data_IF_896608612627
#
_entry.id   IF_896608612627
#
_cell.length_a   1.000
_cell.length_b   1.000
_cell.length_c   1.000
_cell.angle_alpha   90.00
_cell.angle_beta   90.00
_cell.angle_gamma   90.00
#
_symmetry.space_group_name_H-M   'P 1'
#
loop_
_entity.id
_entity.type
_entity.pdbx_description
1 polymer ?
#
# COMPACT_ATOMS: atom_id res chain seq x y z
N UNK A 1 -22.77 1.08 36.57
CA UNK A 1 -21.18 0.71 35.97
C UNK A 1 -20.24 1.86 36.34
N UNK A 2 -20.41 2.67 35.86
CA UNK A 2 -19.28 3.95 35.98
C UNK A 2 -19.26 4.39 37.66
N UNK A 3 -20.73 4.37 38.33
CA UNK A 3 -20.97 4.58 39.81
C UNK A 3 -20.06 3.77 40.45
N UNK A 4 -20.03 2.61 40.31
CA UNK A 4 -19.53 1.47 40.52
C UNK A 4 -18.18 1.44 40.50
N UNK A 5 -17.13 2.52 39.30
CA UNK A 5 -16.14 2.42 39.39
C UNK A 5 -15.22 3.40 40.31
N UNK A 6 -15.84 3.95 41.41
CA UNK A 6 -15.59 4.86 42.26
C UNK A 6 -14.59 4.56 43.24
N UNK A 7 -13.95 5.52 43.37
CA UNK A 7 -12.67 5.10 44.66
C UNK A 7 -13.00 4.90 46.27
N UNK A 8 -14.55 4.47 46.12
CA UNK A 8 -15.11 4.11 47.32
C UNK A 8 -15.56 3.27 47.71
N UNK A 9 -15.98 2.54 46.60
CA UNK A 9 -16.08 1.12 46.53
C UNK A 9 -15.05 0.12 46.21
N UNK A 10 -15.53 -1.28 46.70
CA UNK A 10 -14.45 -2.74 47.22
C UNK A 10 -13.94 -2.48 45.17
N UNK A 11 -12.31 -3.09 45.79
CA UNK A 11 -11.80 -2.79 44.67
C UNK A 11 -11.86 -4.47 43.52
N UNK A 12 -12.86 -5.23 43.94
CA UNK A 12 -13.40 -6.53 43.40
C UNK A 12 -14.91 -6.33 42.52
N UNK A 13 -15.28 -5.22 43.46
CA UNK A 13 -16.57 -4.36 42.49
C UNK A 13 -16.23 -3.34 41.64
N UNK A 14 -14.92 -2.83 41.90
CA UNK A 14 -14.52 -1.66 40.61
C UNK A 14 -13.62 -2.00 39.45
N UNK A 15 -13.17 -3.58 39.66
CA UNK A 15 -12.84 -4.77 38.47
C UNK A 15 -14.05 -5.03 37.67
N UNK A 16 -14.61 -5.74 38.40
CA UNK A 16 -15.97 -6.60 37.65
C UNK A 16 -16.94 -5.14 36.97
N UNK A 17 -16.90 -3.77 37.50
CA UNK A 17 -17.32 -2.80 36.56
C UNK A 17 -16.83 -2.49 35.22
N UNK A 18 -15.53 -2.49 35.75
CA UNK A 18 -14.45 -2.14 34.26
C UNK A 18 -14.83 -3.65 33.60
N UNK A 19 -14.62 -4.08 33.50
CA UNK A 19 -15.18 -5.64 32.75
C UNK A 19 -16.23 -5.53 32.06
N UNK A 20 -17.57 -5.45 33.47
CA UNK A 20 -19.04 -5.02 32.60
C UNK A 20 -18.97 -3.76 31.53
N UNK A 21 -18.04 -2.33 31.69
CA UNK A 21 -18.41 -1.61 30.90
C UNK A 21 -17.67 -1.84 29.86
N UNK A 22 -16.24 -2.75 29.73
CA UNK A 22 -15.79 -2.98 28.45
C UNK A 22 -17.10 -4.06 27.62
N UNK A 23 -17.98 -4.84 28.30
CA UNK A 23 -18.87 -5.58 27.57
C UNK A 23 -19.63 -4.69 27.10
N UNK A 24 -20.30 -3.49 27.79
CA UNK A 24 -21.19 -2.68 27.31
C UNK A 24 -20.65 -2.01 26.04
N UNK A 25 -19.74 -1.35 25.80
CA UNK A 25 -19.21 -0.86 25.32
C UNK A 25 -18.64 -1.77 23.72
N UNK A 26 -18.84 -2.70 23.84
CA UNK A 26 -18.13 -4.26 22.69
C UNK A 26 -19.70 -4.20 22.11
N UNK A 27 -20.52 -3.67 22.86
CA UNK A 27 -22.05 -4.24 22.01
C UNK A 27 -22.29 -3.54 20.96
N UNK A 28 -23.20 -4.42 20.02
CA UNK A 28 -23.24 -3.98 18.47
C UNK A 28 -23.99 -2.71 18.43
N UNK A 29 -24.83 -2.58 19.63
CA UNK A 29 -25.91 -1.62 19.41
C UNK A 29 -25.02 0.10 20.31
N UNK A 30 -23.55 -0.69 20.63
CA UNK A 30 -22.76 0.98 21.49
C UNK A 30 -23.30 2.03 20.31
N UNK A 31 -23.46 3.21 20.84
CA UNK A 31 -23.29 4.49 19.99
C UNK A 31 -22.22 5.29 20.87
N UNK A 32 -21.39 6.11 20.45
CA UNK A 32 -20.45 7.04 20.82
C UNK A 32 -21.08 8.33 21.40
N UNK A 33 -21.93 9.10 20.66
CA UNK A 33 -22.56 10.15 21.01
C UNK A 33 -23.64 9.96 22.07
N UNK A 34 -24.00 8.96 22.63
CA UNK A 34 -24.91 8.48 23.74
C UNK A 34 -24.01 8.33 25.18
N UNK A 35 -22.37 7.43 24.78
CA UNK A 35 -21.69 7.33 25.88
C UNK A 35 -20.86 8.51 26.11
N UNK A 36 -20.70 9.69 25.36
CA UNK A 36 -19.97 11.04 25.68
C UNK A 36 -20.10 11.55 26.65
N UNK A 37 -21.29 11.85 27.51
CA UNK A 37 -21.41 12.26 28.67
C UNK A 37 -20.90 11.62 29.79
N UNK A 38 -20.74 10.25 29.10
CA UNK A 38 -19.95 9.35 30.67
C UNK A 38 -18.37 9.41 30.42
N UNK A 39 -18.06 9.12 28.82
CA UNK A 39 -17.00 8.98 28.72
C UNK A 39 -15.68 9.67 29.34
N UNK A 40 -15.78 10.96 30.11
CA UNK A 40 -15.08 11.63 30.80
C UNK A 40 -14.79 11.02 32.23
N UNK A 41 -16.13 10.92 32.89
CA UNK A 41 -16.31 10.28 34.52
C UNK A 41 -15.56 8.46 33.97
N UNK A 42 -15.85 7.97 32.83
CA UNK A 42 -15.81 6.49 32.81
C UNK A 42 -14.22 6.69 32.97
N UNK A 43 -13.36 7.28 31.89
CA UNK A 43 -11.82 7.18 31.57
C UNK A 43 -11.25 7.33 32.85
N UNK A 44 -11.47 9.10 33.81
CA UNK A 44 -10.70 8.95 34.57
C UNK A 44 -10.96 7.95 36.12
N UNK A 45 -11.94 7.13 35.99
CA UNK A 45 -12.16 5.97 37.03
C UNK A 45 -11.18 4.90 36.60
N UNK A 46 -11.26 4.32 35.25
CA UNK A 46 -10.41 3.35 34.89
C UNK A 46 -9.22 3.90 34.96
N UNK A 47 -8.47 5.11 35.08
CA UNK A 47 -7.05 5.45 35.11
C UNK A 47 -6.63 5.67 36.56
N UNK A 48 -7.47 5.97 37.40
CA UNK A 48 -7.74 5.93 38.70
C UNK A 48 -7.51 4.47 38.94
N UNK A 49 -8.14 3.01 38.88
CA UNK A 49 -7.66 2.40 39.26
C UNK A 49 -6.68 1.80 38.79
N UNK A 50 -6.60 1.50 37.28
CA UNK A 50 -4.88 1.24 37.03
C UNK A 50 -3.62 1.85 37.42
N UNK A 51 -3.92 3.30 38.10
CA UNK A 51 -2.60 3.27 39.37
C UNK A 51 -2.31 3.05 40.54
N UNK A 52 -3.45 2.52 40.76
CA UNK A 52 -4.17 1.89 42.29
C UNK A 52 -3.68 0.48 42.14
N UNK A 53 -4.07 -0.50 41.25
CA UNK A 53 -3.60 -2.09 41.41
C UNK A 53 -2.01 -2.28 41.09
N UNK A 54 -1.11 -3.31 41.62
CA UNK A 54 0.07 -3.34 41.39
C UNK A 54 0.42 -4.44 41.06
N UNK A 55 -0.57 -5.52 40.74
CA UNK A 55 -0.45 -6.94 39.83
C UNK A 55 -0.52 -6.67 38.57
N UNK A 56 0.88 -7.03 38.01
CA UNK A 56 0.95 -6.73 37.05
C UNK A 56 -0.52 -7.52 35.82
N UNK A 57 -0.89 -8.72 36.68
CA UNK A 57 -2.17 -8.99 35.36
C UNK A 57 -3.01 -8.29 35.40
N UNK A 58 -3.84 -7.56 36.96
CA UNK A 58 -4.20 -6.50 37.33
C UNK A 58 -4.43 -5.27 36.30
N UNK A 59 -3.17 -4.89 36.28
CA UNK A 59 -2.74 -3.48 35.54
C UNK A 59 -3.10 -3.90 34.18
N UNK A 60 -2.63 -4.98 33.46
CA UNK A 60 -2.75 -5.23 31.92
C UNK A 60 -4.65 -5.31 31.50
N UNK A 61 -5.49 -6.21 32.53
CA UNK A 61 -6.31 -6.29 32.85
C UNK A 61 -7.30 -5.01 32.38
N UNK A 62 -6.81 -3.48 33.35
CA UNK A 62 -7.64 -2.50 33.19
C UNK A 62 -7.28 -1.44 32.18
N UNK A 63 -5.60 -1.97 31.80
CA UNK A 63 -4.75 -1.33 30.66
C UNK A 63 -5.91 -1.49 29.45
N UNK A 64 -6.49 -3.08 29.35
CA UNK A 64 -6.91 -3.77 27.98
C UNK A 64 -8.40 -2.77 28.11
N UNK A 65 -9.10 -2.67 29.34
CA UNK A 65 -10.28 -2.02 29.10
C UNK A 65 -10.59 -0.40 28.48
N UNK A 66 -9.14 0.40 29.02
CA UNK A 66 -9.11 1.75 28.62
C UNK A 66 -8.67 2.23 27.19
N UNK A 67 -7.71 0.83 26.79
CA UNK A 67 -7.72 0.48 25.41
C UNK A 67 -8.57 0.06 24.43
N UNK A 68 -9.58 -0.71 25.16
CA UNK A 68 -10.86 -0.98 23.92
C UNK A 68 -11.77 0.60 23.90
N UNK A 69 -11.93 1.06 25.20
CA UNK A 69 -12.39 2.32 25.13
C UNK A 69 -11.62 3.48 24.15
N UNK A 70 -10.35 3.79 24.73
CA UNK A 70 -9.67 4.58 23.25
C UNK A 70 -10.35 4.11 21.85
N UNK A 71 -9.99 2.82 21.29
CA UNK A 71 -10.51 2.30 20.04
C UNK A 71 -12.00 2.77 19.66
N UNK A 72 -12.33 2.39 20.54
CA UNK A 72 -14.33 2.46 20.22
C UNK A 72 -14.63 3.71 20.20
N UNK A 73 -14.13 4.53 21.07
CA UNK A 73 -14.98 5.92 21.28
C UNK A 73 -13.69 6.90 20.15
N UNK A 74 -12.73 6.32 19.32
CA UNK A 74 -12.02 7.23 18.54
C UNK A 74 -11.25 8.63 18.53
N UNK A 75 -11.81 9.78 18.10
CA UNK A 75 -11.57 11.14 17.98
C UNK A 75 -12.05 11.82 19.57
N UNK A 76 -12.80 11.54 19.82
CA UNK A 76 -13.35 12.13 21.18
C UNK A 76 -12.76 11.61 22.51
N UNK A 77 -11.88 10.46 22.67
CA UNK A 77 -10.79 10.38 23.40
C UNK A 77 -9.79 12.29 23.84
N UNK A 78 -9.51 12.84 22.68
CA UNK A 78 -8.60 13.88 22.42
C UNK A 78 -8.55 14.27 23.88
N UNK A 79 -9.65 14.81 24.82
CA UNK A 79 -9.37 16.22 25.65
C UNK A 79 -8.98 15.21 27.20
N UNK A 80 -9.16 13.40 27.12
CA UNK A 80 -8.92 13.01 28.32
C UNK A 80 -7.78 12.09 28.20
N UNK A 81 -6.59 12.18 27.37
CA UNK A 81 -5.37 11.41 27.27
C UNK A 81 -4.39 11.86 27.82
N UNK A 82 -4.91 13.07 28.54
CA UNK A 82 -3.23 13.82 28.92
C UNK A 82 -2.89 13.12 30.10
N UNK A 83 -3.34 12.54 30.95
CA UNK A 83 -2.73 12.09 32.33
C UNK A 83 -2.33 10.61 32.26
N UNK A 84 -2.64 9.69 31.09
CA UNK A 84 -2.82 8.65 30.72
C UNK A 84 -1.39 9.01 29.66
N UNK A 85 -1.04 9.81 28.92
CA UNK A 85 0.12 10.00 28.41
C UNK A 85 1.46 10.15 29.04
N UNK A 86 1.11 11.02 30.40
CA UNK A 86 2.15 11.21 31.69
C UNK A 86 2.72 10.43 32.35
N UNK A 87 1.71 9.35 32.85
CA UNK A 87 1.74 8.03 33.12
C UNK A 87 2.34 6.77 32.48
N UNK A 88 2.25 6.49 30.94
CA UNK A 88 2.46 5.28 30.50
C UNK A 88 4.32 5.54 30.29
N UNK A 89 5.23 6.55 30.22
CA UNK A 89 6.43 6.58 30.09
C UNK A 89 6.89 5.53 31.72
N UNK A 90 6.45 6.07 32.80
CA UNK A 90 6.31 5.74 33.76
C UNK A 90 6.47 4.68 34.15
N UNK A 91 5.27 4.04 33.80
CA UNK A 91 4.86 2.43 33.54
C UNK A 91 5.75 1.59 32.60
N UNK A 92 5.98 1.87 31.63
CA UNK A 92 7.02 0.92 30.50
C UNK A 92 8.14 0.67 31.23
N UNK A 93 8.88 1.79 32.40
CA UNK A 93 9.81 1.95 32.76
C UNK A 93 9.44 0.58 34.11
N UNK A 94 8.92 0.40 34.33
CA UNK A 94 8.40 -0.72 35.65
C UNK A 94 8.06 -2.01 35.19
N UNK A 95 7.66 -1.76 33.95
CA UNK A 95 7.34 -3.23 33.35
C UNK A 95 8.78 -3.88 32.73
N UNK A 96 9.93 -3.49 33.15
CA UNK A 96 11.10 -3.56 32.37
C UNK A 96 11.15 -5.20 32.47
N UNK A 97 10.97 -5.97 33.52
CA UNK A 97 10.88 -7.39 33.55
C UNK A 97 9.98 -8.15 33.15
N UNK A 98 8.60 -7.74 33.02
CA UNK A 98 7.02 -8.03 32.61
C UNK A 98 6.74 -7.50 31.01
N UNK A 99 7.27 -8.63 30.57
CA UNK A 99 7.23 -8.45 28.80
C UNK A 99 5.33 -8.57 28.62
N UNK A 100 4.85 -9.28 29.23
CA UNK A 100 3.34 -9.05 28.77
C UNK A 100 2.66 -8.02 29.26
N UNK A 101 3.14 -7.25 30.13
CA UNK A 101 2.86 -5.71 30.42
C UNK A 101 3.03 -5.07 29.61
N UNK A 102 4.32 -5.07 28.72
CA UNK A 102 4.81 -4.09 28.11
C UNK A 102 4.01 -4.49 26.88
N UNK A 103 3.55 -6.02 26.01
CA UNK A 103 2.93 -5.65 24.97
C UNK A 103 1.24 -5.26 24.88
N UNK A 104 1.20 -5.02 26.20
CA UNK A 104 -0.45 -4.47 26.73
C UNK A 104 -0.55 -2.57 26.25
N UNK A 105 0.97 -2.34 26.78
CA UNK A 105 1.29 -0.84 26.79
C UNK A 105 1.31 -0.35 25.21
N UNK A 106 1.90 -1.27 24.84
CA UNK A 106 2.05 -1.03 22.97
C UNK A 106 0.85 -1.12 22.51
N UNK A 107 0.13 -2.42 23.17
CA UNK A 107 -1.42 -1.95 22.01
C UNK A 107 -2.20 -0.78 22.48
N UNK A 108 -2.07 -0.27 23.35
CA UNK A 108 -2.08 0.80 24.18
C UNK A 108 -1.88 1.84 23.80
N UNK A 109 -0.86 1.84 23.17
CA UNK A 109 -0.19 3.01 22.36
C UNK A 109 -0.76 3.26 20.86
N UNK A 110 -0.64 1.68 20.61
CA UNK A 110 -1.63 1.87 18.80
C UNK A 110 -2.74 2.57 19.05
N UNK A 111 -3.36 2.00 20.28
CA UNK A 111 -4.92 2.73 20.01
C UNK A 111 -5.01 4.41 20.06
N UNK A 112 -4.11 4.50 20.98
CA UNK A 112 -3.98 5.83 21.27
C UNK A 112 -3.19 6.77 20.04
N UNK A 113 -2.82 6.32 19.28
CA UNK A 113 -1.92 7.30 17.78
C UNK A 113 -3.32 7.15 17.00
N UNK A 114 -3.89 5.90 16.77
CA UNK A 114 -4.93 5.78 15.97
C UNK A 114 -6.17 6.87 16.66
N UNK A 115 -6.83 6.99 17.69
CA UNK A 115 -7.65 7.60 18.12
C UNK A 115 -7.14 9.14 18.07
N UNK A 116 -5.83 9.42 18.18
CA UNK A 116 -5.24 10.87 18.17
C UNK A 116 -5.33 11.32 16.68
N UNK A 117 -5.18 10.31 16.13
CA UNK A 117 -4.57 10.78 14.44
C UNK A 117 -3.75 11.37 14.05
N UNK A 118 -3.73 13.19 13.30
CA UNK A 118 -2.53 14.16 13.40
C UNK A 118 -2.27 14.91 14.31
N UNK A 119 -2.97 14.85 15.53
CA UNK A 119 -2.77 15.00 16.84
C UNK A 119 -1.84 13.84 17.46
N UNK A 120 -1.48 12.91 16.98
CA UNK A 120 -0.45 11.92 18.23
C UNK A 120 0.66 12.54 18.01
N UNK A 121 1.30 14.03 17.57
CA UNK A 121 2.75 14.09 18.02
C UNK A 121 3.25 13.84 19.39
N UNK A 122 1.72 14.56 20.21
CA UNK A 122 2.03 14.45 21.66
C UNK A 122 2.50 13.11 22.53
N UNK A 123 2.34 12.11 22.10
CA UNK A 123 3.03 10.95 22.14
C UNK A 123 5.06 10.21 22.15
N UNK A 124 4.79 10.95 20.71
CA UNK A 124 5.94 10.63 19.63
C UNK A 124 7.20 10.60 20.68
N UNK A 125 7.57 11.61 21.37
CA UNK A 125 8.90 11.13 22.27
C UNK A 125 8.70 9.54 23.55
N UNK A 126 7.91 8.95 24.11
CA UNK A 126 7.40 7.95 24.47
C UNK A 126 7.26 6.96 23.36
N UNK A 127 6.77 7.11 22.20
CA UNK A 127 6.36 5.33 21.44
C UNK A 127 7.42 5.65 20.69
N UNK A 128 8.52 6.82 19.72
CA UNK A 128 9.70 6.10 19.49
C UNK A 128 10.57 5.39 19.96
N UNK A 129 10.80 5.74 21.39
CA UNK A 129 11.55 4.90 22.50
C UNK A 129 10.86 3.66 22.23
N UNK A 130 9.44 3.45 22.57
CA UNK A 130 8.93 2.07 22.51
C UNK A 130 9.37 1.11 21.34
N UNK A 131 9.17 1.76 20.42
CA UNK A 131 8.91 0.80 18.68
C UNK A 131 10.56 0.76 19.07
N UNK A 132 11.63 1.76 19.50
CA UNK A 132 13.19 1.41 19.11
C UNK A 132 13.28 -0.29 20.08
N UNK A 133 12.58 0.42 21.40
CA UNK A 133 13.15 -0.86 22.07
C UNK A 133 12.64 -2.31 21.93
N UNK A 134 11.55 -2.04 20.93
CA UNK A 134 10.89 -3.59 21.16
C UNK A 134 11.09 -3.55 19.56
N UNK A 135 11.59 -3.18 18.70
CA UNK A 135 12.36 -3.66 17.39
C UNK A 135 14.04 -3.77 17.46
N UNK A 136 14.66 -3.34 18.46
CA UNK A 136 15.87 -3.82 18.83
C UNK A 136 16.41 -5.75 19.17
N UNK A 137 16.49 -6.27 17.64
CA UNK A 137 16.76 -7.44 17.68
C UNK A 137 18.21 -8.07 18.89
N UNK A 138 18.98 -7.14 19.25
CA UNK A 138 19.70 -7.27 19.95
C UNK A 138 19.12 -7.46 21.65
N UNK A 139 17.88 -7.10 22.00
CA UNK A 139 17.29 -6.97 23.63
C UNK A 139 16.50 -9.03 23.36
N UNK A 140 16.97 -9.43 24.92
CA UNK A 140 16.06 -10.52 24.77
C UNK A 140 14.66 -10.51 24.31
N UNK A 141 13.82 -9.62 25.05
CA UNK A 141 12.53 -9.47 24.98
C UNK A 141 11.88 -8.96 23.27
N UNK A 142 13.02 -9.01 22.69
CA UNK A 142 12.13 -8.71 20.61
C UNK A 142 10.69 -10.16 20.56
N UNK A 143 11.36 -10.86 21.34
CA UNK A 143 10.57 -12.19 20.77
C UNK A 143 8.93 -12.03 21.10
N UNK A 144 9.01 -11.00 22.35
CA UNK A 144 7.49 -11.11 22.78
C UNK A 144 7.03 -9.57 22.07
N UNK A 145 7.58 -8.75 21.52
CA UNK A 145 7.30 -7.30 21.46
C UNK A 145 7.75 -6.66 20.29
N UNK A 146 8.32 -7.81 19.20
CA UNK A 146 8.60 -7.32 17.85
C UNK A 146 7.03 -7.12 16.54
N UNK A 147 6.18 -7.98 17.06
CA UNK A 147 4.92 -8.29 16.24
C UNK A 147 4.21 -6.56 16.98
N UNK A 148 3.95 -6.54 18.33
CA UNK A 148 3.47 -5.41 18.15
C UNK A 148 4.09 -3.83 18.43
N UNK A 149 5.45 -4.34 18.59
CA UNK A 149 6.44 -2.86 18.47
C UNK A 149 6.31 -2.48 16.56
N UNK A 150 5.93 -3.29 15.75
CA UNK A 150 6.09 -3.05 14.40
C UNK A 150 4.76 -2.51 13.94
N UNK A 151 3.71 -3.10 14.32
CA UNK A 151 1.96 -2.62 15.22
C UNK A 151 2.41 -0.86 15.39
N UNK A 152 2.64 -0.27 16.55
CA UNK A 152 3.12 0.95 16.73
C UNK A 152 3.59 1.65 15.94
N UNK A 153 5.01 0.67 15.48
CA UNK A 153 5.27 1.75 14.25
C UNK A 153 4.52 1.96 12.74
N UNK A 154 4.02 1.22 12.70
CA UNK A 154 2.82 1.50 11.75
C UNK A 154 2.00 2.48 11.67
N UNK A 155 1.66 2.58 12.73
CA UNK A 155 0.42 3.53 13.40
C UNK A 155 0.78 4.54 13.46
N UNK A 156 2.27 4.91 13.61
CA UNK A 156 2.42 6.19 14.13
C UNK A 156 2.74 6.92 12.51
N UNK A 157 3.45 5.86 11.46
CA UNK A 157 3.34 6.29 10.59
C UNK A 157 2.12 6.75 9.53
N UNK A 158 1.24 6.02 10.03
CA UNK A 158 0.24 6.02 9.16
C UNK A 158 -0.82 7.25 9.85
N UNK A 159 -0.24 7.96 10.97
CA UNK A 159 -1.19 8.85 11.40
C UNK A 159 -0.50 10.06 11.55
N UNK A 160 1.33 10.03 11.39
CA UNK A 160 1.94 11.11 11.02
C UNK A 160 1.54 11.95 9.69
N UNK A 161 1.51 13.56 10.23
CA UNK A 161 0.99 14.87 9.02
C UNK A 161 2.46 14.75 8.18
N UNK A 162 3.73 14.27 9.13
CA UNK A 162 5.27 14.87 8.34
C UNK A 162 5.67 13.94 9.13
N UNK A 163 7.10 13.67 8.05
CA UNK A 163 8.06 13.26 8.49
C UNK A 163 9.18 14.28 9.49
N UNK A 164 9.72 13.52 10.96
CA UNK A 164 10.38 13.70 11.68
C UNK A 164 12.06 13.10 11.32
N UNK A 165 12.42 13.78 12.02
CA UNK A 165 14.22 13.00 11.92
C UNK A 165 14.15 11.45 12.82
N UNK A 166 13.48 11.92 14.36
CA UNK A 166 13.25 10.89 14.67
C UNK A 166 12.51 9.69 14.27
N UNK A 167 11.08 10.06 13.45
CA UNK A 167 10.63 8.50 12.71
C UNK A 167 11.72 8.18 11.83
N UNK A 168 12.17 9.01 10.95
CA UNK A 168 12.78 8.04 9.87
C UNK A 168 14.50 7.55 10.24
N UNK A 169 14.51 8.18 11.59
CA UNK A 169 15.72 7.10 12.31
C UNK A 169 15.24 5.92 12.72
N UNK A 170 13.96 5.29 12.61
CA UNK A 170 13.54 4.24 13.02
C UNK A 170 14.00 3.00 12.34
N UNK A 171 14.16 3.65 11.34
CA UNK A 171 14.20 2.77 9.56
C UNK A 171 15.19 2.42 10.03
N UNK A 172 16.46 2.35 10.15
CA UNK A 172 17.84 1.91 10.61
C UNK A 172 17.04 0.39 10.96
N UNK A 173 16.41 -0.25 11.95
CA UNK A 173 15.94 -1.23 12.47
C UNK A 173 15.65 -2.39 11.17
N UNK A 174 14.69 -1.67 10.16
CA UNK A 174 14.08 -2.58 9.14
C UNK A 174 14.92 -3.59 8.08
N UNK A 175 16.27 -3.16 8.07
CA UNK A 175 17.17 -3.96 7.30
C UNK A 175 17.29 -5.56 7.92
N UNK A 176 17.50 -5.73 9.16
CA UNK A 176 17.89 -6.76 10.25
C UNK A 176 16.21 -7.27 10.36
N UNK A 177 15.59 -6.78 10.68
CA UNK A 177 13.81 -7.48 10.63
C UNK A 177 13.85 -8.09 9.58
N UNK A 178 13.94 -8.03 8.13
CA UNK A 178 13.59 -8.61 6.87
C UNK A 178 14.63 -9.67 6.75
N UNK A 179 15.75 -9.67 7.06
CA UNK A 179 16.77 -10.35 7.17
C UNK A 179 16.70 -11.93 8.13
N UNK A 180 15.89 -11.35 9.06
CA UNK A 180 15.68 -12.41 10.36
C UNK A 180 14.39 -13.62 10.14
N UNK A 181 13.37 -13.06 9.82
CA UNK A 181 12.55 -13.78 9.24
C UNK A 181 11.23 -13.41 8.75
N UNK A 182 10.43 -14.33 7.72
CA UNK A 182 9.89 -13.58 7.15
C UNK A 182 8.12 -13.45 7.65
N UNK A 183 8.01 -13.98 8.96
CA UNK A 183 7.30 -13.80 9.91
C UNK A 183 6.22 -13.27 9.65
N UNK A 184 7.14 -11.52 9.73
CA UNK A 184 6.85 -10.17 9.95
C UNK A 184 6.58 -9.34 9.11
N UNK A 185 6.88 -10.38 7.38
CA UNK A 185 6.91 -9.83 6.38
C UNK A 185 5.66 -8.86 5.72
N UNK A 186 4.62 -9.33 5.88
CA UNK A 186 3.75 -8.35 5.95
C UNK A 186 3.56 -7.37 6.26
N UNK A 187 3.71 -7.08 7.58
CA UNK A 187 3.65 -5.63 8.20
C UNK A 187 5.30 -4.95 8.10
N UNK A 188 6.20 -5.76 7.60
CA UNK A 188 7.37 -4.77 7.52
C UNK A 188 7.19 -3.75 5.71
N UNK A 189 6.05 -5.11 5.16
CA UNK A 189 5.92 -4.21 3.87
C UNK A 189 4.68 -3.18 4.07
N UNK A 190 3.67 -3.13 4.90
CA UNK A 190 3.05 -1.76 5.38
C UNK A 190 4.07 -0.64 5.80
N UNK A 191 4.64 -1.04 6.76
CA UNK A 191 6.01 -0.53 7.38
C UNK A 191 6.64 0.64 6.27
N UNK A 192 7.05 -0.24 5.35
CA UNK A 192 7.61 0.44 4.15
C UNK A 192 7.14 1.66 3.22
N UNK A 193 5.92 0.78 3.07
CA UNK A 193 5.07 1.57 2.18
C UNK A 193 4.44 2.81 2.80
N UNK A 194 4.72 2.93 4.03
CA UNK A 194 3.88 4.08 4.78
C UNK A 194 5.37 5.10 4.39
N UNK A 195 6.65 4.69 4.96
CA UNK A 195 7.83 5.78 4.49
C UNK A 195 8.21 5.89 3.18
N UNK A 196 8.06 5.07 2.12
CA UNK A 196 8.08 6.44 0.58
C UNK A 196 7.24 6.92 0.39
N UNK A 197 5.47 6.84 1.06
CA UNK A 197 4.93 7.98 0.96
C UNK A 197 5.32 9.08 2.02
N UNK A 198 5.51 8.91 3.47
CA UNK A 198 6.05 9.62 3.96
C UNK A 198 7.11 10.57 3.40
N UNK A 199 7.97 10.11 2.93
CA UNK A 199 8.90 11.01 2.59
C UNK A 199 9.81 10.40 1.39
N UNK A 200 9.42 10.32 0.11
CA UNK A 200 10.24 9.68 -0.70
C UNK A 200 11.17 9.55 -0.84
N UNK A 201 11.70 11.06 -0.63
CA UNK A 201 13.46 11.79 -1.03
C UNK A 201 14.58 11.11 -0.13
N UNK A 202 13.80 11.57 1.13
CA UNK A 202 14.67 10.55 2.26
C UNK A 202 14.62 9.00 2.38
N UNK A 203 13.47 8.83 1.78
CA UNK A 203 14.03 7.14 1.95
C UNK A 203 14.27 6.13 0.80
N UNK A 204 15.01 7.33 -0.39
CA UNK A 204 15.76 6.68 -1.54
C UNK A 204 17.51 6.82 -1.30
N UNK A 205 17.52 8.15 -0.19
CA UNK A 205 19.04 8.15 -0.01
C UNK A 205 19.22 7.13 1.03
N UNK A 206 18.37 6.62 2.26
CA UNK A 206 19.13 6.18 2.90
C UNK A 206 18.94 4.44 3.47
N UNK A 207 20.05 3.74 3.23
CA UNK A 207 19.25 2.30 3.85
C UNK A 207 19.15 1.71 2.42
N UNK A 208 18.28 1.94 1.69
CA UNK A 208 16.63 1.67 1.27
C UNK A 208 17.78 0.52 -0.01
N UNK A 209 19.02 0.50 -0.41
CA UNK A 209 19.79 -0.38 -0.92
C UNK A 209 19.78 -1.81 -0.79
N UNK A 210 19.96 -2.00 0.98
CA UNK A 210 20.28 -3.05 1.71
C UNK A 210 18.80 -3.41 1.99
N UNK A 211 17.23 -2.89 1.92
CA UNK A 211 16.13 -3.10 1.70
C UNK A 211 15.92 -4.15 0.61
N UNK A 212 16.51 -3.34 -0.79
CA UNK A 212 16.26 -4.19 -1.98
C UNK A 212 16.72 -5.55 -1.83
N UNK A 213 18.35 -5.95 -1.14
CA UNK A 213 18.72 -6.63 -1.09
C UNK A 213 18.17 -7.73 -0.17
N UNK A 214 18.00 -7.19 1.25
CA UNK A 214 17.03 -8.30 2.03
C UNK A 214 15.59 -9.14 0.95
N UNK A 215 14.81 -7.88 0.45
CA UNK A 215 13.87 -8.42 -0.25
C UNK A 215 13.65 -9.40 -1.28
N UNK A 216 14.91 -9.04 -2.34
CA UNK A 216 15.44 -9.96 -2.80
C UNK A 216 15.78 -11.22 -2.76
N UNK A 217 16.59 -11.36 -1.63
CA UNK A 217 17.10 -13.03 -1.07
C UNK A 217 15.48 -13.40 -0.41
N UNK A 218 15.03 -12.89 -0.03
CA UNK A 218 13.77 -13.57 0.16
C UNK A 218 12.74 -14.20 -0.83
N UNK A 219 12.82 -13.93 -1.88
CA UNK A 219 11.93 -14.21 -3.30
C UNK A 219 12.53 -15.07 -4.00
N UNK A 220 13.17 -16.31 -2.77
CA UNK A 220 13.52 -17.37 -3.19
C UNK A 220 12.54 -18.50 -3.03
N UNK A 221 12.40 -18.15 -1.96
CA UNK A 221 11.72 -19.21 -0.50
C UNK A 221 9.91 -18.59 -0.12
N UNK A 222 9.72 -17.65 -1.02
CA UNK A 222 8.00 -17.20 -0.44
C UNK A 222 6.96 -17.89 -1.61
N UNK A 223 6.11 -17.82 -0.95
CA UNK A 223 4.54 -18.28 -2.07
C UNK A 223 4.48 -17.36 -2.96
N UNK A 224 3.25 -17.65 -3.45
CA UNK A 224 2.80 -16.69 -4.52
C UNK A 224 2.31 -15.13 -3.75
N UNK A 225 1.51 -15.65 -2.64
CA UNK A 225 1.31 -14.41 -1.91
C UNK A 225 2.41 -13.21 -1.77
N UNK A 226 3.52 -13.89 -0.73
CA UNK A 226 4.56 -12.76 -0.05
C UNK A 226 5.40 -12.37 -1.92
N UNK A 227 5.07 -13.38 -2.43
CA UNK A 227 6.39 -12.38 -3.89
C UNK A 227 5.22 -11.43 -4.70
N UNK A 228 3.93 -11.26 -4.34
CA UNK A 228 3.02 -10.21 -4.92
C UNK A 228 3.25 -9.36 -4.51
N UNK A 229 3.36 -9.63 -2.71
CA UNK A 229 3.37 -8.25 -2.07
C UNK A 229 4.57 -7.23 -2.51
N UNK A 230 6.04 -7.89 -2.51
CA UNK A 230 7.35 -7.38 -2.50
C UNK A 230 7.23 -6.93 -3.87
N UNK A 231 6.25 -7.56 -4.79
CA UNK A 231 6.18 -7.34 -6.22
C UNK A 231 5.29 -5.33 -6.39
N UNK A 232 4.30 -5.66 -5.83
CA UNK A 232 3.20 -4.53 -4.86
C UNK A 232 3.74 -3.29 -4.48
N UNK A 233 4.92 -3.52 -3.40
CA UNK A 233 5.75 -2.56 -2.86
C UNK A 233 7.02 -2.23 -4.17
N UNK A 234 7.35 -2.90 -5.01
CA UNK A 234 8.63 -2.45 -6.06
C UNK A 234 7.56 -1.30 -6.83
N UNK A 235 6.35 -1.55 -7.28
CA UNK A 235 5.39 -1.03 -8.12
C UNK A 235 4.96 0.27 -7.53
N UNK A 236 4.98 0.35 -6.27
CA UNK A 236 4.82 1.56 -5.55
C UNK A 236 5.77 2.13 -5.80
N UNK A 237 7.11 2.05 -5.33
CA UNK A 237 8.16 3.05 -5.78
C UNK A 237 8.08 3.71 -6.87
N UNK A 238 8.05 2.95 -8.00
CA UNK A 238 8.20 3.58 -9.46
C UNK A 238 6.80 4.10 -9.26
N UNK A 239 5.68 4.36 -9.15
CA UNK A 239 4.87 5.30 -8.77
C UNK A 239 5.18 6.88 -8.22
N UNK A 240 5.39 6.35 -6.99
CA UNK A 240 6.19 7.48 -5.89
C UNK A 240 7.07 8.26 -6.80
N UNK A 241 8.24 7.79 -6.80
CA UNK A 241 9.34 8.22 -7.91
C UNK A 241 9.54 7.58 -8.92
N UNK A 242 9.49 7.53 -10.25
CA UNK A 242 9.94 6.75 -11.22
C UNK A 242 11.51 6.53 -11.53
N UNK A 243 12.43 7.96 -11.38
CA UNK A 243 13.78 8.06 -11.20
C UNK A 243 14.28 6.81 -10.42
N UNK A 244 14.18 7.26 -8.83
CA UNK A 244 14.79 7.04 -7.91
C UNK A 244 14.18 5.59 -7.53
N UNK A 245 12.63 4.96 -7.89
CA UNK A 245 12.13 3.99 -8.02
C UNK A 245 12.74 2.97 -8.64
N UNK A 246 13.38 3.54 -9.68
CA UNK A 246 14.25 2.67 -11.03
C UNK A 246 15.61 2.13 -10.42
N UNK A 247 16.38 3.14 -10.03
CA UNK A 247 17.72 2.67 -9.56
C UNK A 247 17.45 1.66 -8.13
N UNK A 248 16.59 2.02 -7.42
CA UNK A 248 16.10 1.15 -6.28
C UNK A 248 15.90 0.02 -7.06
N UNK A 249 14.98 -0.39 -7.66
CA UNK A 249 14.74 -1.72 -8.15
C UNK A 249 15.89 -2.20 -8.95
N UNK A 250 16.52 -1.31 -9.87
CA UNK A 250 17.50 -2.08 -10.56
C UNK A 250 18.26 -3.33 -10.28
N UNK A 251 18.16 -4.09 -8.97
CA UNK A 251 19.19 -4.94 -8.58
C UNK A 251 17.98 -6.19 -9.02
N UNK A 252 17.11 -6.26 -9.57
CA UNK A 252 15.54 -7.17 -9.34
C UNK A 252 15.11 -7.21 -10.57
N UNK A 253 15.15 -6.18 -11.87
CA UNK A 253 14.80 -6.25 -12.92
C UNK A 253 15.45 -7.44 -13.64
N UNK A 254 16.53 -7.62 -13.62
CA UNK A 254 16.89 -8.83 -14.61
C UNK A 254 15.62 -10.02 -14.26
N UNK A 255 15.39 -10.57 -13.17
CA UNK A 255 14.75 -11.91 -12.39
C UNK A 255 13.71 -11.22 -13.00
N UNK A 256 12.71 -10.27 -12.78
CA UNK A 256 11.57 -9.90 -13.24
C UNK A 256 11.77 -9.97 -14.37
N UNK A 257 12.24 -9.13 -15.76
CA UNK A 257 12.15 -9.60 -17.15
C UNK A 257 12.54 -11.18 -17.78
N UNK A 258 13.17 -12.02 -16.54
CA UNK A 258 13.39 -13.16 -16.91
C UNK A 258 11.88 -14.30 -16.05
N UNK A 259 11.38 -13.95 -15.47
CA UNK A 259 9.92 -14.36 -15.29
C UNK A 259 9.26 -13.99 -15.63
N UNK A 260 9.41 -12.96 -16.24
CA UNK A 260 8.13 -12.76 -17.94
C UNK A 260 8.56 -13.84 -18.98
N UNK A 261 9.89 -13.31 -19.53
CA UNK A 261 10.47 -14.16 -20.24
C UNK A 261 9.99 -15.59 -20.45
N UNK A 262 9.86 -16.41 -19.20
CA UNK A 262 9.45 -17.48 -19.37
C UNK A 262 8.51 -18.11 -19.22
N UNK A 263 7.47 -17.23 -18.36
CA UNK A 263 5.82 -16.99 -18.46
C UNK A 263 5.09 -18.42 -17.58
N UNK A 264 6.06 -18.95 -16.72
CA UNK A 264 5.41 -20.22 -16.42
C UNK A 264 5.28 -20.09 -14.72
N UNK A 265 5.23 -18.88 -14.48
CA UNK A 265 4.80 -18.12 -13.20
C UNK A 265 3.18 -18.27 -13.15
N UNK A 266 2.25 -18.62 -11.40
CA UNK A 266 1.16 -18.39 -11.09
C UNK A 266 0.85 -17.06 -11.94
N UNK A 267 -0.36 -16.68 -12.49
CA UNK A 267 -1.36 -15.93 -13.16
C UNK A 267 -1.45 -14.59 -12.04
N UNK A 268 -1.38 -14.65 -11.41
CA UNK A 268 -1.02 -13.09 -10.32
C UNK A 268 -0.19 -12.76 -9.98
N UNK A 269 0.86 -13.64 -9.86
CA UNK A 269 2.62 -13.22 -9.95
C UNK A 269 2.83 -12.68 -11.46
N UNK A 270 2.55 -13.19 -12.23
CA UNK A 270 2.84 -12.86 -13.78
C UNK A 270 2.31 -11.55 -13.78
N UNK A 271 1.03 -11.07 -13.28
CA UNK A 271 0.17 -9.78 -13.20
C UNK A 271 1.26 -9.07 -12.50
N UNK A 272 1.49 -9.06 -11.64
CA UNK A 272 2.02 -8.06 -10.69
C UNK A 272 3.73 -7.37 -11.62
N UNK A 273 4.70 -8.64 -11.87
CA UNK A 273 5.56 -8.78 -12.82
C UNK A 273 5.36 -7.60 -14.08
N UNK A 274 4.18 -8.12 -14.63
CA UNK A 274 3.76 -6.93 -15.73
C UNK A 274 3.44 -5.64 -16.09
N UNK A 275 3.02 -5.82 -14.80
CA UNK A 275 2.73 -3.98 -14.04
C UNK A 275 4.00 -3.48 -14.15
N UNK A 276 5.07 -3.88 -13.34
CA UNK A 276 6.48 -3.47 -13.18
C UNK A 276 6.95 -3.16 -14.14
N UNK A 277 7.06 -4.25 -15.64
CA UNK A 277 7.66 -3.54 -16.78
C UNK A 277 6.28 -2.76 -17.84
N UNK A 278 5.43 -2.68 -17.60
CA UNK A 278 4.26 -1.78 -17.75
C UNK A 278 4.56 -0.29 -17.61
N UNK A 279 4.51 -0.02 -16.46
CA UNK A 279 5.51 1.26 -15.37
C UNK A 279 6.76 1.67 -16.20
N UNK A 280 7.43 0.71 -16.30
CA UNK A 280 9.07 1.06 -16.94
C UNK A 280 8.25 1.58 -18.68
N UNK A 281 8.01 0.82 -19.23
CA UNK A 281 7.70 1.25 -20.39
C UNK A 281 6.79 2.55 -20.61
N UNK A 282 6.12 2.70 -20.06
CA UNK A 282 5.32 3.51 -19.91
C UNK A 282 5.89 5.00 -19.82
N UNK A 283 6.80 5.11 -18.73
CA UNK A 283 7.38 6.08 -18.42
C UNK A 283 8.67 6.47 -19.44
N UNK A 284 9.29 5.25 -19.55
CA UNK A 284 10.71 5.91 -20.45
C UNK A 284 11.01 4.66 -21.60
N UNK A 285 10.68 5.17 -22.75
CA UNK A 285 11.13 3.46 -24.04
C UNK A 285 12.22 3.54 -23.64
N UNK A 286 13.12 4.23 -23.62
CA UNK A 286 14.92 4.14 -23.69
C UNK A 286 15.21 3.32 -22.32
N UNK A 287 14.86 3.54 -21.47
CA UNK A 287 15.02 3.00 -20.45
C UNK A 287 14.33 1.03 -21.12
N UNK A 288 13.36 1.50 -21.18
CA UNK A 288 12.77 -0.24 -21.54
C UNK A 288 13.59 -0.78 -22.26
N UNK A 289 13.97 -0.24 -23.65
CA UNK A 289 14.91 -0.81 -24.20
C UNK A 289 16.49 -1.22 -23.97
N UNK A 290 16.73 -0.41 -23.06
CA UNK A 290 17.91 -0.77 -22.29
C UNK A 290 17.59 -1.83 -21.39
N UNK A 291 16.78 -1.92 -20.75
CA UNK A 291 16.52 -3.32 -19.47
C UNK A 291 16.41 -4.23 -20.79
N UNK A 292 15.84 -4.45 -21.51
CA UNK A 292 15.66 -5.07 -22.68
C UNK A 292 17.05 -5.74 -23.17
N UNK A 293 18.16 -4.66 -23.86
CA UNK A 293 19.66 -5.13 -23.95
C UNK A 293 20.37 -6.14 -22.87
N UNK A 294 20.29 -5.18 -21.64
CA UNK A 294 20.88 -5.94 -20.16
C UNK A 294 20.41 -7.36 -20.55
N UNK A 295 18.90 -7.59 -20.17
CA UNK A 295 18.51 -9.00 -20.27
C UNK A 295 18.33 -9.77 -21.07
N UNK A 296 18.38 -9.45 -22.14
CA UNK A 296 19.29 -9.99 -23.67
C UNK A 296 20.88 -10.72 -23.50
N UNK A 297 21.42 -9.72 -23.23
CA UNK A 297 22.80 -10.12 -22.72
C UNK A 297 22.90 -11.10 -21.56
N UNK A 298 22.51 -10.68 -20.71
CA UNK A 298 22.22 -11.56 -19.32
C UNK A 298 21.93 -13.49 -19.88
N UNK A 299 20.76 -13.62 -20.68
CA UNK A 299 20.45 -14.62 -20.97
C UNK A 299 21.71 -15.56 -22.10
N UNK A 300 22.55 -14.73 -22.52
CA UNK A 300 23.36 -15.23 -23.74
C UNK A 300 23.13 -15.11 -25.04
N UNK A 301 22.10 -14.39 -25.06
CA UNK A 301 21.47 -14.14 -26.25
C UNK A 301 21.71 -12.79 -27.23
N UNK A 302 22.70 -11.73 -26.89
CA UNK A 302 23.39 -10.84 -27.36
C UNK A 302 22.94 -10.13 -28.29
N UNK A 303 22.93 -11.24 -29.53
CA UNK A 303 21.95 -10.67 -31.09
C UNK A 303 20.52 -11.24 -31.58
N UNK A 304 19.83 -11.31 -30.05
CA UNK A 304 18.50 -11.35 -30.65
C UNK A 304 17.67 -10.65 -29.63
N UNK A 305 17.91 -9.46 -29.91
CA UNK A 305 16.81 -8.29 -28.59
C UNK A 305 15.25 -8.48 -29.86
N UNK A 306 15.31 -8.52 -30.69
CA UNK A 306 14.02 -8.37 -31.43
C UNK A 306 13.36 -9.34 -31.09
N UNK A 307 13.67 -11.38 -30.95
CA UNK A 307 13.17 -11.90 -30.61
C UNK A 307 12.64 -12.26 -29.26
N UNK A 308 13.95 -11.73 -28.40
CA UNK A 308 13.76 -11.30 -26.78
C UNK A 308 12.61 -10.55 -26.61
N UNK A 309 12.51 -9.34 -26.81
CA UNK A 309 10.89 -8.23 -27.23
C UNK A 309 10.00 -9.29 -27.49
N UNK A 310 10.35 -9.97 -28.86
CA UNK A 310 9.19 -10.74 -29.20
C UNK A 310 8.10 -11.68 -27.91
N UNK A 311 8.99 -12.26 -27.60
CA UNK A 311 8.59 -13.50 -26.31
C UNK A 311 8.55 -12.65 -25.31
N UNK A 312 8.54 -11.24 -24.53
CA UNK A 312 7.79 -10.74 -23.84
C UNK A 312 6.91 -9.85 -24.05
N UNK A 313 6.43 -9.83 -25.55
CA UNK A 313 5.55 -9.34 -26.06
C UNK A 313 3.83 -10.10 -25.75
N UNK A 314 4.97 -11.26 -26.43
CA UNK A 314 3.75 -12.34 -26.70
C UNK A 314 3.27 -12.91 -24.87
N UNK A 315 3.60 -12.77 -24.41
CA UNK A 315 3.48 -13.66 -22.80
C UNK A 315 2.79 -12.32 -22.70
N UNK A 316 3.07 -11.00 -22.47
CA UNK A 316 2.00 -9.92 -22.47
C UNK A 316 1.25 -10.08 -22.71
N UNK A 317 1.03 -9.96 -24.41
CA UNK A 317 -0.48 -10.10 -24.83
C UNK A 317 -1.56 -11.29 -24.51
N UNK A 318 -0.38 -12.30 -24.36
CA UNK A 318 -1.52 -13.71 -23.87
C UNK A 318 -1.66 -14.11 -22.36
N UNK A 319 -1.19 -13.18 -21.74
CA UNK A 319 -1.55 -13.26 -19.91
C UNK A 319 -2.30 -12.37 -19.63
N UNK A 320 -2.51 -11.23 -20.41
CA UNK A 320 -3.36 -9.81 -19.87
C UNK A 320 -4.77 -10.03 -19.85
N UNK A 321 -5.72 -11.33 -20.49
CA UNK A 321 -6.93 -11.70 -20.78
C UNK A 321 -6.95 -11.72 -19.59
N UNK A 322 -6.36 -12.54 -18.56
CA UNK A 322 -6.34 -13.13 -17.40
C UNK A 322 -6.00 -12.84 -16.05
N UNK A 323 -6.04 -11.06 -16.03
CA UNK A 323 -5.89 -10.09 -14.97
C UNK A 323 -6.94 -9.30 -15.08
N UNK A 324 -7.23 -10.04 -13.63
CA UNK A 324 -8.74 -9.43 -13.42
C UNK A 324 -9.17 -7.89 -12.78
N UNK A 325 -7.79 -7.68 -11.80
CA UNK A 325 -8.33 -6.12 -11.55
C UNK A 325 -8.35 -4.93 -12.49
N UNK A 326 -9.38 -4.11 -12.43
CA UNK A 326 -9.27 -3.21 -13.95
C UNK A 326 -8.56 -1.94 -14.03
N UNK A 327 -7.55 -2.13 -12.59
CA UNK A 327 -6.65 -0.66 -12.62
C UNK A 327 -5.10 -1.52 -13.20
N UNK A 328 -4.92 -2.51 -12.95
CA UNK A 328 -3.70 -3.51 -13.63
C UNK A 328 -4.12 -3.34 -15.27
N UNK A 329 -4.72 -4.24 -15.33
CA UNK A 329 -5.69 -4.10 -16.86
C UNK A 329 -5.54 -2.60 -17.71
N UNK A 330 -5.96 -1.61 -17.28
CA UNK A 330 -5.87 -0.56 -18.08
C UNK A 330 -4.64 -0.11 -17.77
N UNK A 331 -3.64 -0.15 -16.67
CA UNK A 331 -1.93 0.21 -16.69
C UNK A 331 -1.53 -0.79 -17.86
N UNK A 332 -1.81 -2.37 -18.11
CA UNK A 332 -1.15 -2.64 -19.37
C UNK A 332 -1.79 -2.46 -20.60
N UNK A 333 -2.92 -2.06 -20.65
CA UNK A 333 -3.44 -1.57 -21.78
C UNK A 333 -2.91 -0.04 -22.49
N UNK A 334 -2.48 0.86 -21.29
CA UNK A 334 -2.04 1.90 -21.58
C UNK A 334 -0.50 1.84 -21.91
N UNK A 335 0.13 0.79 -21.46
CA UNK A 335 1.39 0.44 -21.61
C UNK A 335 1.61 -0.20 -23.17
N UNK A 336 0.75 -0.72 -23.82
CA UNK A 336 0.31 -1.49 -25.26
C UNK A 336 0.44 -0.64 -26.05
N UNK A 337 -0.53 0.65 -25.82
CA UNK A 337 -0.38 1.94 -26.39
C UNK A 337 0.81 2.32 -27.08
N UNK A 338 1.42 2.68 -25.67
CA UNK A 338 2.78 3.38 -26.03
C UNK A 338 3.69 2.75 -26.98
N UNK A 339 3.17 1.40 -26.90
CA UNK A 339 4.31 0.61 -27.98
C UNK A 339 3.86 0.83 -29.40
N UNK A 340 2.46 1.26 -29.58
CA UNK A 340 1.42 1.54 -31.13
C UNK A 340 2.36 3.07 -30.90
N UNK A 341 3.47 3.28 -31.91
CA UNK A 341 4.05 4.65 -32.06
C UNK A 341 4.56 4.56 -33.68
N UNK A 342 4.96 5.69 -33.53
CA UNK A 342 5.24 6.44 -35.01
C UNK A 342 6.52 5.30 -35.31
N UNK A 343 7.18 5.30 -34.77
CA UNK A 343 8.40 4.44 -35.23
C UNK A 343 8.13 3.03 -34.52
N UNK A 344 7.09 1.96 -34.74
CA UNK A 344 6.56 1.09 -34.35
C UNK A 344 7.49 -0.38 -34.70
N UNK A 345 7.73 -1.44 -33.75
CA UNK A 345 9.06 -2.08 -34.05
C UNK A 345 8.35 -2.83 -35.22
N UNK A 346 9.13 -3.75 -35.89
CA UNK A 346 8.50 -4.60 -36.76
C UNK A 346 7.23 -6.07 -36.16
N UNK A 347 7.84 -6.14 -35.20
CA UNK A 347 7.60 -7.53 -33.96
C UNK A 347 6.02 -6.83 -33.24
N UNK A 348 5.93 -5.54 -33.00
CA UNK A 348 4.75 -4.47 -32.70
C UNK A 348 3.65 -4.65 -33.98
N UNK A 349 3.87 -4.48 -34.87
CA UNK A 349 3.16 -4.44 -36.19
C UNK A 349 2.59 -6.44 -36.34
N UNK A 350 3.74 -7.12 -35.93
CA UNK A 350 3.35 -8.47 -36.16
C UNK A 350 2.02 -9.12 -35.14
N UNK A 351 2.10 -8.47 -34.10
CA UNK A 351 0.92 -8.77 -33.04
C UNK A 351 -0.01 -7.59 -33.11
N UNK A 352 0.01 -6.55 -33.52
CA UNK A 352 -1.09 -5.48 -33.80
C UNK A 352 -2.75 -5.86 -33.35
N UNK A 353 -3.24 -6.99 -34.16
CA UNK A 353 -4.35 -6.98 -33.88
C UNK A 353 -4.77 -7.81 -32.48
N UNK A 354 -3.84 -8.58 -31.60
CA UNK A 354 -4.18 -8.97 -30.91
C UNK A 354 -3.76 -8.08 -29.69
N UNK A 355 -3.33 -7.29 -29.92
CA UNK A 355 -2.68 -6.04 -28.79
C UNK A 355 -3.98 -4.83 -28.84
N UNK A 356 -4.59 -4.65 -30.17
CA UNK A 356 -5.73 -3.62 -30.38
C UNK A 356 -7.21 -4.84 -29.59
N UNK A 357 -7.25 -6.52 -29.90
CA UNK A 357 -8.20 -6.74 -28.82
C UNK A 357 -7.71 -6.70 -27.58
N UNK A 358 -7.14 -6.71 -27.14
CA UNK A 358 -6.67 -7.07 -25.50
C UNK A 358 -7.40 -5.29 -24.87
N UNK A 359 -7.30 -4.39 -25.66
CA UNK A 359 -6.99 -2.89 -25.40
C UNK A 359 -8.63 -2.66 -25.54
N UNK A 360 -9.34 -3.27 -26.85
CA UNK A 360 -10.17 -2.83 -26.83
C UNK A 360 -11.51 -3.51 -25.72
N UNK A 361 -11.55 -5.03 -25.27
CA UNK A 361 -11.98 -5.40 -24.10
C UNK A 361 -11.89 -4.84 -22.75
N UNK A 362 -10.57 -4.18 -22.49
CA UNK A 362 -10.47 -3.45 -21.73
C UNK A 362 -10.78 -2.05 -21.60
N UNK A 363 -11.55 -1.75 -22.52
CA UNK A 363 -12.33 -0.55 -22.89
C UNK A 363 -13.54 -0.94 -22.59
N UNK A 364 -13.88 -2.20 -23.28
CA UNK A 364 -15.63 -2.88 -22.51
C UNK A 364 -15.63 -2.67 -21.66
N UNK A 365 -14.44 -3.31 -20.23
CA UNK A 365 -14.66 -3.71 -18.72
C UNK A 365 -14.26 -2.10 -17.95
N UNK A 366 -13.96 -1.06 -18.61
CA UNK A 366 -13.68 -0.17 -17.48
C UNK A 366 -14.75 1.25 -17.69
N UNK A 367 -15.38 1.31 -19.29
CA UNK A 367 -16.53 2.00 -19.90
C UNK A 367 -17.62 2.04 -19.11
N UNK A 368 -17.92 2.95 -18.98
CA UNK A 368 -19.82 2.90 -17.95
C UNK A 368 -20.12 4.20 -18.77
N UNK A 369 -21.66 4.20 -18.77
CA UNK A 369 -22.65 5.50 -19.21
C UNK A 369 -23.11 6.33 -18.11
N UNK A 370 -22.58 7.16 -18.21
CA UNK A 370 -22.96 8.50 -16.84
C UNK A 370 -23.87 8.88 -17.22
N UNK A 371 -24.70 9.57 -15.88
CA UNK A 371 -26.45 9.96 -16.23
C UNK A 371 -26.72 10.96 -16.83
N UNK A 372 -25.75 11.89 -17.71
CA UNK A 372 -26.14 12.51 -19.14
C UNK A 372 -25.88 11.60 -20.05
N UNK A 373 -25.79 10.50 -20.05
CA UNK A 373 -25.87 9.18 -21.22
C UNK A 373 -24.39 9.10 -21.94
N UNK A 374 -23.32 9.96 -21.62
CA UNK A 374 -21.65 9.76 -22.18
C UNK A 374 -21.19 8.75 -21.66
N UNK A 375 -20.22 7.87 -22.48
CA UNK A 375 -19.39 6.85 -22.31
C UNK A 375 -17.92 7.78 -21.35
N UNK A 376 -17.67 7.25 -20.47
CA UNK A 376 -16.86 7.69 -19.52
C UNK A 376 -15.92 6.33 -19.13
N UNK A 377 -14.73 6.73 -19.03
CA UNK A 377 -13.83 5.89 -18.48
C UNK A 377 -13.94 5.81 -16.48
N UNK A 378 -14.01 4.86 -16.40
CA UNK A 378 -15.24 4.88 -14.71
C UNK A 378 -13.76 4.68 -13.83
N UNK A 379 -12.46 4.33 -14.22
CA UNK A 379 -11.58 4.38 -13.72
C UNK A 379 -10.90 5.42 -13.54
N UNK A 380 -11.53 6.79 -14.07
CA UNK A 380 -10.88 8.79 -13.75
C UNK A 380 -11.41 8.99 -12.81
N UNK A 381 -10.39 10.10 -12.01
CA UNK A 381 -10.54 10.64 -10.78
C UNK A 381 -10.91 11.81 -11.50
N UNK A 382 -12.07 12.10 -11.53
CA UNK A 382 -12.69 13.23 -11.85
C UNK A 382 -12.83 14.94 -10.94
N UNK A 383 -12.36 15.93 -10.51
CA UNK A 383 -12.06 16.33 -9.51
C UNK A 383 -13.92 16.80 -9.01
N UNK A 384 -14.27 16.72 -9.62
CA UNK A 384 -16.02 17.05 -8.96
C UNK A 384 -16.57 16.16 -7.84
N UNK A 385 -15.98 14.56 -8.72
CA UNK A 385 -16.67 13.73 -7.58
C UNK A 385 -15.69 13.11 -6.90
N UNK A 386 -14.67 13.76 -6.81
CA UNK A 386 -13.70 13.85 -5.50
C UNK A 386 -13.87 14.33 -4.75
N UNK A 387 -15.32 14.78 -4.60
CA UNK A 387 -15.73 15.58 -3.18
C UNK A 387 -17.19 14.87 -2.55
N UNK A 388 -17.49 14.31 -3.45
CA UNK A 388 -18.76 13.60 -3.02
C UNK A 388 -18.32 11.94 -2.23
N UNK A 389 -17.73 11.48 -2.38
CA UNK A 389 -17.25 9.84 -2.10
C UNK A 389 -16.37 10.31 -0.70
N UNK A 390 -16.14 11.69 -0.26
CA UNK A 390 -15.16 12.00 0.95
C UNK A 390 -15.60 12.56 2.57
N UNK A 391 -17.62 12.18 2.20
CA UNK A 391 -17.86 12.36 3.22
C UNK A 391 -18.24 11.05 4.20
N UNK A 392 -18.25 9.68 3.42
CA UNK A 392 -18.42 8.43 4.39
C UNK A 392 -17.43 7.83 4.58
N UNK A 393 -16.15 8.08 4.92
CA UNK A 393 -14.65 7.86 6.11
C UNK A 393 -14.74 8.23 6.84
N UNK A 394 -15.29 8.24 8.09
CA UNK A 394 -15.17 8.58 9.67
C UNK A 394 -14.06 9.02 9.86
N UNK A 395 -12.82 7.80 9.68
CA UNK A 395 -11.31 7.52 9.70
C UNK A 395 -10.92 7.82 8.73
N UNK A 396 -10.48 8.89 8.04
CA UNK A 396 -8.83 9.05 7.41
C UNK A 396 -7.96 9.18 7.97
N UNK A 397 -7.19 8.55 7.40
CA UNK A 397 -5.38 8.76 8.43
C UNK A 397 -4.64 9.50 7.64
N UNK A 398 -3.56 9.95 8.03
CA UNK A 398 -2.60 11.15 6.84
C UNK A 398 -2.41 10.01 6.16
N UNK A 399 -1.43 8.64 6.34
CA UNK A 399 -1.38 7.47 5.07
C UNK A 399 -2.60 7.48 3.91
N UNK A 400 -3.12 7.61 4.39
CA UNK A 400 -4.69 7.32 3.06
C UNK A 400 -5.06 8.57 2.44
N UNK A 401 -4.29 9.81 3.24
CA UNK A 401 -4.58 11.00 2.20
C UNK A 401 -3.39 10.85 0.74
N UNK A 402 -2.02 10.39 2.11
CA UNK A 402 -0.88 10.59 0.93
C UNK A 402 -1.31 9.32 -0.50
N UNK A 403 -1.91 7.91 0.09
CA UNK A 403 -2.39 7.40 -0.93
C UNK A 403 -3.47 7.84 -1.88
N UNK A 404 -4.21 8.67 -1.75
CA UNK A 404 -5.07 9.60 -2.76
C UNK A 404 -4.40 10.45 -3.72
N UNK A 405 -3.54 11.44 -2.68
CA UNK A 405 -2.93 11.93 -3.59
C UNK A 405 -1.65 11.45 -4.77
N UNK A 406 -0.95 10.36 -4.28
CA UNK A 406 -0.78 9.72 -5.27
C UNK A 406 -1.42 9.08 -6.33
N UNK A 407 -2.52 8.28 -5.98
CA UNK A 407 -3.82 8.08 -6.92
C UNK A 407 -4.20 9.50 -8.45
N UNK A 408 -3.98 10.60 -7.58
CA UNK A 408 -4.59 11.57 -8.40
C UNK A 408 -3.40 12.29 -9.55
N UNK A 409 -2.09 11.33 -9.82
CA UNK A 409 -0.88 12.06 -10.57
C UNK A 409 -1.05 10.29 -10.94
N UNK A 410 -1.16 9.32 -10.91
CA UNK A 410 -1.22 7.92 -11.48
C UNK A 410 -1.50 8.08 -13.05
N UNK A 411 -1.42 7.45 -14.14
CA UNK A 411 -1.72 8.02 -15.50
C UNK A 411 -2.92 6.79 -15.63
N UNK A 412 -2.87 5.92 -14.77
CA UNK A 412 -4.08 5.04 -14.82
C UNK A 412 -5.35 5.48 -14.17
N UNK A 413 -5.51 6.95 -13.60
CA UNK A 413 -6.61 7.50 -13.33
C UNK A 413 -6.58 9.22 -13.79
N UNK A 414 -5.91 9.55 -14.59
CA UNK A 414 -5.68 10.53 -15.31
C UNK A 414 -5.40 10.80 -16.59
N UNK A 415 -5.20 9.73 -17.17
CA UNK A 415 -5.26 9.06 -18.45
C UNK A 415 -6.13 8.40 -19.31
N UNK A 416 -7.28 9.00 -20.13
CA UNK A 416 -8.35 7.95 -20.41
C UNK A 416 -7.51 7.15 -21.53
N UNK A 417 -8.53 5.96 -21.67
CA UNK A 417 -7.65 4.75 -22.72
C UNK A 417 -7.57 5.23 -24.05
N UNK A 418 -9.49 5.69 -24.32
CA UNK A 418 -9.61 5.79 -25.73
C UNK A 418 -8.66 7.17 -26.31
N UNK A 419 -8.83 7.94 -25.50
CA UNK A 419 -8.14 9.07 -26.01
C UNK A 419 -6.72 8.73 -26.17
N UNK A 420 -5.95 7.62 -25.08
CA UNK A 420 -4.93 7.35 -25.56
C UNK A 420 -4.26 6.74 -26.94
N UNK A 421 -5.30 5.72 -27.28
CA UNK A 421 -5.56 5.12 -28.51
C UNK A 421 -5.63 5.38 -29.77
N UNK A 422 -6.71 6.61 -29.44
CA UNK A 422 -7.16 7.55 -30.72
C UNK A 422 -5.95 8.05 -30.97
N UNK A 423 -5.04 8.47 -29.99
CA UNK A 423 -3.50 9.55 -30.23
C UNK A 423 -2.60 8.64 -31.49
N UNK A 424 -2.41 7.58 -30.50
CA UNK A 424 -1.68 6.44 -31.03
C UNK A 424 -2.09 6.29 -32.70
N UNK A 425 -3.39 5.59 -32.76
CA UNK A 425 -3.60 5.56 -34.33
C UNK A 425 -3.75 6.66 -34.75
N UNK A 426 -3.67 7.84 -34.36
CA UNK A 426 -3.43 9.22 -35.62
C UNK A 426 -2.11 8.97 -35.96
N UNK A 427 -1.01 9.21 -34.82
CA UNK A 427 0.35 9.22 -35.51
C UNK A 427 0.67 8.14 -36.18
N UNK A 428 0.49 6.66 -35.80
CA UNK A 428 0.76 5.45 -36.70
C UNK A 428 -0.13 5.72 -38.43
N UNK A 429 -1.05 6.44 -38.37
CA UNK A 429 -1.80 6.80 -39.46
C UNK A 429 -1.14 7.74 -40.33
N UNK A 430 -0.70 8.93 -39.99
CA UNK A 430 0.35 9.68 -40.44
C UNK A 430 1.72 9.05 -40.69
N UNK A 431 2.19 8.65 -39.90
CA UNK A 431 4.05 8.09 -40.69
C UNK A 431 3.66 7.37 -41.79
N UNK A 432 3.07 6.13 -41.45
CA UNK A 432 2.84 5.03 -42.69
C UNK A 432 2.18 5.55 -43.80
N UNK A 433 1.43 6.21 -43.87
CA UNK A 433 -0.06 6.66 -44.78
C UNK A 433 -0.54 5.31 -44.70
N UNK A 434 -2.08 5.73 -45.54
CA UNK A 434 -3.48 5.46 -45.55
C UNK A 434 -3.73 4.09 -45.80
N UNK A 435 -2.64 3.57 -47.38
CA UNK A 435 -2.57 2.16 -47.53
C UNK A 435 -2.19 1.43 -46.60
N UNK A 436 -0.82 1.46 -46.10
CA UNK A 436 -0.83 0.18 -45.16
C UNK A 436 -0.78 0.40 -43.88
N UNK A 437 -1.35 1.22 -43.34
CA UNK A 437 -2.15 1.55 -42.04
C UNK A 437 -4.06 0.64 -42.34
N UNK A 438 -4.44 1.04 -43.48
CA UNK A 438 -5.75 -0.16 -44.00
C UNK A 438 -5.36 -1.59 -44.03
N UNK A 439 -4.27 -1.79 -44.17
CA UNK A 439 -3.60 -3.25 -44.17
C UNK A 439 -3.29 -3.71 -43.06
N UNK A 440 -3.11 -3.32 -42.08
CA UNK A 440 -2.40 -3.73 -40.58
C UNK A 440 -4.35 -3.50 -39.76
N UNK A 441 -5.18 -3.05 -40.28
CA UNK A 441 -6.60 -2.89 -40.20
C UNK A 441 -7.02 -4.34 -40.39
N UNK A 442 -6.45 -4.77 -41.44
CA UNK A 442 -7.43 -5.56 -41.72
C UNK A 442 -7.31 -7.48 -41.25
N UNK A 443 -5.71 -7.12 -40.74
CA UNK A 443 -5.55 -7.97 -40.01
C UNK A 443 -6.66 -8.28 -38.64
N UNK A 444 -7.19 -7.38 -38.47
CA UNK A 444 -8.04 -7.17 -37.04
C UNK A 444 -10.09 -8.02 -37.42
N UNK A 445 -10.30 -9.02 -36.93
CA UNK A 445 -11.13 -9.52 -36.99
C UNK A 445 -12.37 -8.28 -37.12
N UNK A 446 -13.74 -8.57 -37.31
CA UNK A 446 -15.23 -7.83 -37.95
C UNK A 446 -15.41 -7.47 -36.33
N UNK A 447 -15.51 -7.91 -35.42
CA UNK A 447 -16.21 -7.69 -34.41
C UNK A 447 -15.12 -6.83 -33.45
N UNK A 448 -13.54 -7.35 -33.71
CA UNK A 448 -13.31 -6.09 -32.87
C UNK A 448 -12.75 -4.91 -33.12
N UNK A 449 -13.07 -4.96 -34.87
CA UNK A 449 -13.33 -3.83 -35.67
C UNK A 449 -14.82 -2.69 -35.33
N UNK A 450 -15.42 -3.13 -35.46
CA UNK A 450 -16.42 -2.76 -34.85
C UNK A 450 -17.01 -2.20 -33.61
N UNK A 451 -16.34 -2.99 -32.51
CA UNK A 451 -16.22 -2.44 -30.89
C UNK A 451 -14.94 -0.82 -31.42
N UNK A 452 -14.10 -1.46 -31.68
CA UNK A 452 -12.71 -0.35 -31.38
C UNK A 452 -13.61 1.02 -32.10
N UNK A 453 -14.50 0.68 -33.47
CA UNK A 453 -14.79 2.32 -33.72
C UNK A 453 -16.48 2.81 -33.13
N UNK A 454 -16.40 1.66 -31.71
CA UNK A 454 -17.52 2.60 -30.58
C UNK A 454 -16.37 3.85 -29.91
N UNK A 455 -14.88 3.58 -29.84
CA UNK A 455 -14.45 4.41 -29.08
C UNK A 455 -13.36 5.46 -29.93
N UNK A 456 -13.06 4.90 -30.80
CA UNK A 456 -11.96 5.78 -31.77
C UNK A 456 -12.20 6.12 -33.21
N UNK A 457 -11.90 7.18 -33.31
CA UNK A 457 -12.60 7.27 -35.35
C UNK A 457 -11.12 6.43 -35.89
N UNK A 458 -11.12 5.70 -36.50
CA UNK A 458 -9.92 5.02 -37.56
C UNK A 458 -9.94 5.27 -39.07
#
# INVERSE_FOLDING_TARGET
>A
MIEALREDEDLGVRLAAADALKLAIDDFQFNTDDFSFFLATAFSSLFALLKEVNECDTKMRVLYVISFMIERVGNEIKPHVGALNMYLPELWHQSEHHNMLRCSIVSTLVHLVKALGSDSGILQPLVINVVELSCDMSQAGYVYLLEDGLELWLAVLENSPSSTPEIMNLFKNMPLILESSSENLRLCLYILHAYVLLNPQQFFSNEASTVVDSLNSLLGDLRSEGIVMIMQFFELCLRVDLRNGTEFIRPILLRIFECVYNGDEHPMVLTVYLCIIARILLNSQVFFVQAIKEFTKHIGQEFKEDFVLEKIIRIYIDQMPLVSQHNERKLLALALCSLISADCPPIVRLHFPKMILNIVETLNDITKIDDTGCSIDSLMIDDQHSLLRFDDIEYETEHSQRKRRLANFDPVHRVALHSMLQNQLNFLRQYMGHDQFHLMLQGISREVKQQLEEYVTI
#
